data_IF_246310572111
#
_entry.id   IF_246310572111
#
_cell.length_a   1.000
_cell.length_b   1.000
_cell.length_c   1.000
_cell.angle_alpha   90.00
_cell.angle_beta   90.00
_cell.angle_gamma   90.00
#
_symmetry.space_group_name_H-M   'P 1'
#
loop_
_entity.id
_entity.type
_entity.pdbx_description
1 polymer ?
#
# COMPACT_ATOMS: atom_id res chain seq x y z
N UNK A 1 10.62 -13.35 -19.26
CA UNK A 1 11.25 -12.07 -18.23
C UNK A 1 10.94 -13.03 -16.75
N UNK A 2 12.00 -13.39 -16.03
CA UNK A 2 11.40 -13.24 -14.59
C UNK A 2 11.38 -12.40 -14.04
N UNK A 3 10.41 -11.86 -13.23
CA UNK A 3 9.93 -10.28 -12.89
C UNK A 3 11.28 -10.28 -11.65
N UNK A 4 11.30 -8.97 -11.81
CA UNK A 4 12.01 -8.82 -9.94
C UNK A 4 11.57 -9.31 -8.60
N UNK A 5 10.08 -9.61 -8.56
CA UNK A 5 9.86 -10.18 -7.33
C UNK A 5 9.69 -11.58 -7.51
N UNK A 6 9.87 -12.37 -8.51
CA UNK A 6 10.19 -13.68 -8.72
C UNK A 6 11.31 -14.14 -8.71
N UNK A 7 12.20 -13.17 -8.91
CA UNK A 7 13.68 -13.54 -8.29
C UNK A 7 13.85 -13.64 -6.90
N UNK A 8 13.07 -12.30 -6.33
CA UNK A 8 13.40 -12.36 -5.06
C UNK A 8 12.55 -13.19 -4.38
N UNK A 9 11.85 -13.73 -4.87
CA UNK A 9 10.85 -14.57 -3.76
C UNK A 9 11.63 -15.86 -3.76
N UNK A 10 12.17 -16.43 -5.22
CA UNK A 10 13.10 -17.49 -4.74
C UNK A 10 14.27 -17.52 -4.16
N UNK A 11 15.45 -16.44 -3.85
CA UNK A 11 16.68 -16.26 -3.01
C UNK A 11 16.08 -15.72 -2.08
N UNK A 12 14.84 -15.82 -1.52
CA UNK A 12 14.09 -15.31 -0.24
C UNK A 12 13.37 -16.59 0.64
N UNK A 13 13.33 -17.95 -0.55
CA UNK A 13 12.39 -18.82 -0.34
C UNK A 13 11.22 -19.03 -0.30
N UNK A 14 10.57 -17.95 -0.71
CA UNK A 14 8.96 -17.65 -0.71
C UNK A 14 8.40 -16.94 -0.44
N UNK A 15 9.12 -16.16 0.63
CA UNK A 15 8.54 -14.76 1.72
C UNK A 15 10.11 -13.87 1.46
N UNK A 16 9.67 -12.56 1.30
CA UNK A 16 10.26 -11.50 1.53
C UNK A 16 9.85 -10.11 2.01
N UNK A 17 10.81 -9.48 2.90
CA UNK A 17 10.86 -8.77 3.83
C UNK A 17 10.67 -7.35 2.84
N UNK A 18 9.35 -6.04 3.13
CA UNK A 18 9.72 -4.90 2.95
C UNK A 18 9.71 -3.92 3.80
N UNK A 19 10.12 -2.52 3.53
CA UNK A 19 10.21 -1.39 3.91
C UNK A 19 8.96 -1.22 4.99
N UNK A 20 9.00 -0.64 6.15
CA UNK A 20 8.09 -0.08 7.92
C UNK A 20 7.59 1.56 7.32
N UNK A 21 6.96 2.42 8.20
CA UNK A 21 6.21 3.47 7.84
C UNK A 21 7.56 4.67 7.47
N UNK A 22 7.21 5.56 6.53
CA UNK A 22 8.02 6.48 6.22
C UNK A 22 7.70 7.85 7.36
N UNK A 23 6.62 8.11 7.56
CA UNK A 23 6.29 9.49 8.46
C UNK A 23 6.70 9.15 9.94
N UNK A 24 6.28 8.25 10.46
CA UNK A 24 6.95 7.92 11.39
C UNK A 24 8.50 8.00 11.78
N UNK A 25 9.32 7.21 11.13
CA UNK A 25 10.63 7.82 10.69
C UNK A 25 11.35 8.99 10.63
N UNK A 26 10.57 10.02 9.83
CA UNK A 26 10.89 11.33 9.52
C UNK A 26 10.80 12.47 10.83
N UNK A 27 9.65 12.03 11.05
CA UNK A 27 9.28 12.40 12.43
C UNK A 27 10.35 12.34 13.73
N UNK A 28 10.65 11.40 14.01
CA UNK A 28 11.63 10.50 14.67
C UNK A 28 13.39 11.74 14.47
N UNK A 29 13.09 11.68 13.36
CA UNK A 29 14.60 12.04 12.80
C UNK A 29 14.36 13.83 13.01
N UNK A 30 13.36 14.27 13.42
CA UNK A 30 13.13 15.75 13.45
C UNK A 30 12.40 17.01 12.18
N UNK A 31 12.05 15.68 11.17
CA UNK A 31 11.20 16.29 10.50
C UNK A 31 10.05 16.90 10.88
N UNK A 32 9.49 18.22 10.74
CA UNK A 32 8.34 18.42 11.20
C UNK A 32 7.25 18.33 9.27
N UNK A 33 6.54 17.50 9.80
CA UNK A 33 5.17 17.36 9.17
C UNK A 33 3.89 17.58 8.99
N UNK A 34 4.23 18.87 9.74
CA UNK A 34 2.91 19.22 9.56
C UNK A 34 2.09 20.18 8.82
N UNK A 35 2.22 19.99 7.14
CA UNK A 35 2.29 19.98 6.08
C UNK A 35 1.50 19.03 5.37
N UNK A 36 0.12 19.32 4.77
CA UNK A 36 -0.14 18.35 3.44
C UNK A 36 0.59 18.17 2.51
N UNK A 37 1.88 18.97 2.27
CA UNK A 37 2.54 18.59 1.60
C UNK A 37 3.78 18.16 2.15
N UNK A 38 4.11 17.68 3.18
CA UNK A 38 4.92 17.99 3.70
C UNK A 38 6.16 17.20 2.94
N UNK A 39 5.68 15.81 2.32
CA UNK A 39 6.61 14.80 1.90
C UNK A 39 7.86 15.91 0.57
N UNK A 40 6.71 16.74 -0.21
CA UNK A 40 7.29 17.83 -0.87
C UNK A 40 8.41 18.70 -0.70
N UNK A 41 8.37 19.39 1.11
CA UNK A 41 8.76 19.86 1.88
C UNK A 41 10.07 19.30 2.56
N UNK A 42 9.82 17.62 2.55
CA UNK A 42 11.34 17.45 3.12
C UNK A 42 12.23 17.39 1.84
N UNK A 43 11.40 16.64 0.77
CA UNK A 43 12.34 16.18 -0.28
C UNK A 43 12.86 17.75 -0.59
N UNK A 44 12.50 18.61 -0.95
CA UNK A 44 13.32 19.85 -0.98
C UNK A 44 14.44 20.27 0.06
N UNK A 45 13.50 20.53 1.47
CA UNK A 45 14.12 20.69 2.91
C UNK A 45 15.58 20.34 3.49
N UNK A 46 14.83 19.36 3.09
CA UNK A 46 15.54 17.71 4.51
C UNK A 46 16.01 16.65 3.73
N UNK A 47 16.54 16.28 2.28
CA UNK A 47 16.47 15.14 1.67
C UNK A 47 17.42 14.33 2.40
N UNK A 48 18.47 14.78 3.12
CA UNK A 48 19.42 13.85 3.64
C UNK A 48 18.59 13.00 5.17
N UNK A 49 17.99 13.38 5.68
CA UNK A 49 16.51 12.76 6.42
C UNK A 49 15.84 11.96 5.42
N UNK A 50 15.37 11.88 4.42
CA UNK A 50 14.81 11.16 3.25
C UNK A 50 15.81 10.18 3.27
N UNK A 51 17.11 9.69 2.96
CA UNK A 51 18.03 8.97 2.97
C UNK A 51 18.52 8.69 4.25
N UNK A 52 18.27 8.95 5.10
CA UNK A 52 18.99 8.15 6.43
C UNK A 52 17.33 7.51 6.57
N UNK A 53 16.63 7.90 6.63
CA UNK A 53 15.20 6.72 6.77
C UNK A 53 15.35 5.31 5.78
N UNK A 54 15.62 5.40 5.00
CA UNK A 54 15.86 4.69 3.49
C UNK A 54 17.47 3.97 3.84
N UNK A 55 17.00 2.93 4.87
CA UNK A 55 18.17 1.92 5.01
C UNK A 55 18.77 1.26 3.85
N UNK A 56 19.65 1.54 3.54
CA UNK A 56 20.52 0.46 2.46
C UNK A 56 20.61 -1.03 2.48
N UNK A 57 19.77 -1.55 3.82
CA UNK A 57 19.89 -2.50 3.74
C UNK A 57 18.56 -3.67 2.82
N UNK A 58 17.34 -2.64 2.54
CA UNK A 58 16.52 -2.89 2.07
C UNK A 58 16.51 -2.98 0.44
N UNK A 59 16.25 -4.09 -0.26
CA UNK A 59 16.69 -4.20 -1.42
C UNK A 59 16.28 -3.44 -2.55
N UNK A 60 14.61 -3.03 -2.34
CA UNK A 60 14.25 -2.30 -3.57
C UNK A 60 14.08 -0.75 -3.44
N UNK A 61 14.34 -0.10 -4.13
CA UNK A 61 14.15 1.31 -4.62
C UNK A 61 12.27 1.22 -4.70
N UNK A 62 11.68 1.10 -4.39
CA UNK A 62 10.20 1.53 -4.40
C UNK A 62 10.27 3.10 -5.15
N UNK A 63 9.27 3.44 -5.53
CA UNK A 63 8.24 4.89 -5.14
C UNK A 63 6.90 4.37 -5.27
N UNK A 64 6.65 5.20 -3.86
CA UNK A 64 5.20 5.26 -3.65
C UNK A 64 4.63 6.34 -4.52
N UNK A 65 3.86 6.40 -5.04
CA UNK A 65 2.38 6.82 -5.61
C UNK A 65 1.46 7.22 -4.66
N UNK A 66 1.77 8.14 -3.18
CA UNK A 66 1.01 8.45 -2.50
C UNK A 66 -0.54 9.09 -2.61
N UNK A 67 -1.46 8.31 -2.98
CA UNK A 67 -2.78 8.62 -3.39
C UNK A 67 -3.01 8.92 -2.05
N UNK A 68 -3.10 10.05 -1.55
CA UNK A 68 -3.74 10.76 -0.17
C UNK A 68 -5.13 10.31 -0.58
N UNK A 69 -6.03 9.75 0.26
CA UNK A 69 -7.36 9.80 0.39
C UNK A 69 -7.97 11.52 -0.38
N UNK A 70 -8.90 11.54 -0.94
CA UNK A 70 -9.59 12.71 -1.67
C UNK A 70 -10.58 12.50 -1.80
N UNK A 71 -11.66 12.98 -1.32
CA UNK A 71 -12.62 13.72 -1.78
C UNK A 71 -12.78 14.11 -3.30
N UNK A 72 -12.66 13.37 -4.51
CA UNK A 72 -12.86 14.02 -5.86
C UNK A 72 -14.49 14.73 -6.31
N UNK A 73 -15.21 14.40 -5.02
CA UNK A 73 -16.78 14.27 -5.87
C UNK A 73 -17.41 13.53 -6.40
N UNK A 74 -18.54 13.47 -6.98
CA UNK A 74 -19.60 12.27 -7.66
C UNK A 74 -19.19 12.65 -9.33
N UNK A 75 -18.28 13.65 -9.29
CA UNK A 75 -17.98 14.11 -11.18
C UNK A 75 -16.89 13.09 -11.74
N UNK A 76 -16.18 12.14 -10.64
CA UNK A 76 -15.02 12.14 -11.41
C UNK A 76 -15.20 10.67 -12.42
N UNK A 77 -14.02 10.94 -13.56
CA UNK A 77 -13.88 10.06 -14.56
C UNK A 77 -12.63 9.16 -14.28
N UNK A 78 -12.25 7.98 -14.91
CA UNK A 78 -11.37 7.82 -15.51
C UNK A 78 -10.08 8.28 -16.22
N UNK A 79 -10.87 9.26 -16.93
CA UNK A 79 -9.87 10.21 -17.72
C UNK A 79 -9.24 10.58 -16.84
N UNK A 80 -10.13 11.86 -15.78
CA UNK A 80 -9.79 13.07 -14.76
C UNK A 80 -9.08 12.04 -13.65
N UNK A 81 -9.09 11.09 -13.27
CA UNK A 81 -7.80 9.63 -12.54
C UNK A 81 -6.65 10.18 -13.40
N UNK A 82 -6.65 9.39 -14.68
CA UNK A 82 -5.46 9.36 -15.55
C UNK A 82 -5.23 10.35 -16.01
N UNK A 83 -5.23 11.84 -15.92
CA UNK A 83 -4.85 13.18 -16.12
C UNK A 83 -3.72 13.37 -14.97
N UNK A 84 -4.72 13.19 -13.75
CA UNK A 84 -4.22 13.58 -12.48
C UNK A 84 -2.46 13.01 -12.67
N UNK A 85 -2.88 11.54 -12.86
CA UNK A 85 -1.70 10.17 -12.00
C UNK A 85 -0.52 10.56 -13.20
N UNK A 86 -0.58 10.93 -14.86
CA UNK A 86 -0.16 10.67 -16.14
C UNK A 86 1.76 11.12 -15.75
N UNK A 87 1.50 12.69 -15.10
CA UNK A 87 2.97 13.18 -15.13
C UNK A 87 3.79 12.36 -14.16
N UNK A 88 3.43 12.23 -13.03
CA UNK A 88 3.82 11.47 -12.01
C UNK A 88 4.10 9.84 -12.02
N UNK A 89 3.27 9.09 -12.57
CA UNK A 89 3.86 7.59 -13.10
C UNK A 89 5.24 7.87 -13.80
N UNK A 90 4.72 9.05 -14.89
CA UNK A 90 6.09 9.51 -16.07
C UNK A 90 7.26 9.39 -15.34
N UNK A 91 7.23 10.36 -14.30
CA UNK A 91 8.18 11.03 -13.46
C UNK A 91 9.16 9.57 -12.88
N UNK A 92 8.38 8.97 -11.92
CA UNK A 92 8.14 8.11 -11.40
C UNK A 92 8.97 6.80 -12.23
N UNK A 93 8.44 6.33 -13.42
CA UNK A 93 8.99 5.55 -14.03
C UNK A 93 10.53 5.94 -14.66
N UNK A 94 10.58 7.23 -15.25
CA UNK A 94 11.85 7.46 -15.50
C UNK A 94 13.13 7.83 -14.22
N UNK A 95 12.63 7.99 -12.70
CA UNK A 95 13.60 8.05 -11.39
C UNK A 95 14.70 6.64 -11.85
N UNK A 96 14.23 5.49 -11.91
CA UNK A 96 15.30 4.40 -12.16
C UNK A 96 14.94 3.97 -11.02
N UNK A 97 13.59 3.93 -10.94
CA UNK A 97 13.01 3.05 -9.84
C UNK A 97 12.63 1.56 -10.41
N UNK A 98 12.66 0.64 -9.56
CA UNK A 98 13.14 -0.79 -10.01
C UNK A 98 11.52 -1.14 -9.88
N UNK A 99 10.25 -0.68 -9.62
CA UNK A 99 8.82 -0.83 -9.60
C UNK A 99 7.96 0.31 -8.87
N UNK A 100 6.93 0.35 -9.70
CA UNK A 100 5.67 1.60 -9.06
C UNK A 100 4.71 0.89 -8.33
N UNK A 101 4.82 1.21 -6.89
CA UNK A 101 3.95 0.97 -5.96
C UNK A 101 2.81 1.93 -6.03
N UNK A 102 1.48 1.38 -6.37
CA UNK A 102 -0.13 2.26 -6.71
C UNK A 102 -0.35 1.41 -4.97
N UNK A 103 -0.16 2.59 -3.58
CA UNK A 103 -0.62 2.06 -2.71
C UNK A 103 -1.87 2.96 -2.19
N UNK A 104 -2.42 2.30 -0.75
CA UNK A 104 -3.77 3.13 -0.42
C UNK A 104 -4.69 3.53 -1.84
N UNK A 105 -4.88 2.71 -2.99
CA UNK A 105 -5.73 2.94 -3.81
C UNK A 105 -7.04 3.54 -3.43
N UNK A 106 -7.68 4.86 -3.12
CA UNK A 106 -8.77 5.31 -2.50
C UNK A 106 -9.80 5.75 -3.70
N UNK A 107 -11.04 4.59 -3.76
CA UNK A 107 -12.14 5.74 -4.29
C UNK A 107 -13.28 5.56 -2.91
N UNK A 108 -13.51 6.34 -2.60
CA UNK A 108 -14.86 7.02 -1.58
C UNK A 108 -14.92 6.38 -0.46
N UNK A 109 -14.01 7.17 0.64
CA UNK A 109 -15.20 7.57 1.97
C UNK A 109 -13.97 8.27 2.92
N UNK A 110 -14.42 8.97 3.62
CA UNK A 110 -13.56 9.77 4.43
C UNK A 110 -12.24 10.88 4.12
N UNK A 111 -12.46 12.22 4.49
CA UNK A 111 -13.32 12.89 5.74
C UNK A 111 -13.68 14.27 5.44
N UNK A 112 -14.18 14.94 6.64
CA UNK A 112 -14.78 16.26 6.29
C UNK A 112 -13.91 17.11 6.12
N UNK A 113 -14.03 18.30 5.67
CA UNK A 113 -14.13 19.82 5.15
C UNK A 113 -13.47 20.50 3.91
N UNK A 114 -14.02 21.31 3.61
CA UNK A 114 -13.88 22.02 2.50
C UNK A 114 -15.06 21.57 1.55
N UNK A 115 -16.29 22.03 1.51
CA UNK A 115 -17.50 22.43 0.45
C UNK A 115 -17.04 24.29 0.70
N UNK A 116 -16.75 24.41 -0.77
CA UNK A 116 -16.54 25.30 -1.08
C UNK A 116 -16.98 25.08 -2.92
N UNK A 117 -18.06 25.14 -3.03
CA UNK A 117 -18.73 25.36 -3.99
C UNK A 117 -20.28 24.52 -4.45
N UNK A 118 -21.59 25.11 -4.14
CA UNK A 118 -22.81 25.33 -4.82
C UNK A 118 -23.05 24.45 -5.39
N UNK A 119 -23.31 23.76 -6.19
CA UNK A 119 -23.94 23.48 -7.47
C UNK A 119 -24.71 21.89 -7.76
N UNK A 120 -25.89 21.80 -8.45
CA UNK A 120 -27.19 21.22 -8.04
C UNK A 120 -27.39 19.61 -8.17
N UNK A 121 -28.01 19.11 -7.64
CA UNK A 121 -28.12 17.90 -7.50
C UNK A 121 -28.94 17.10 -9.09
N UNK A 122 -27.47 15.79 -9.02
CA UNK A 122 -28.06 14.82 -10.27
C UNK A 122 -28.08 13.85 -10.06
N UNK A 123 -29.32 13.33 -9.42
CA UNK A 123 -30.09 12.13 -8.55
C UNK A 123 -29.87 10.72 -9.72
N UNK A 124 -29.96 11.08 -11.10
CA UNK A 124 -30.06 10.01 -11.98
C UNK A 124 -29.03 9.07 -13.03
N UNK A 125 -27.42 9.57 -12.62
CA UNK A 125 -26.36 8.81 -13.24
C UNK A 125 -25.64 7.97 -12.08
N UNK A 126 -26.16 6.88 -11.91
CA UNK A 126 -25.62 6.16 -11.02
C UNK A 126 -25.00 4.84 -11.58
N UNK A 127 -24.72 4.54 -12.37
CA UNK A 127 -24.13 3.50 -13.30
C UNK A 127 -22.20 3.71 -13.53
N UNK A 128 -21.39 3.33 -13.03
CA UNK A 128 -19.95 3.02 -13.12
C UNK A 128 -19.54 3.98 -12.16
N UNK A 129 -19.43 3.76 -10.73
CA UNK A 129 -18.39 3.74 -9.91
C UNK A 129 -16.94 3.23 -9.59
N UNK A 130 -16.19 2.96 -10.87
CA UNK A 130 -15.69 1.60 -10.78
C UNK A 130 -14.25 2.96 -11.81
N UNK A 131 -12.79 3.27 -10.60
CA UNK A 131 -11.93 4.12 -11.13
C UNK A 131 -10.67 4.04 -11.20
N UNK A 132 -10.56 3.87 -9.93
CA UNK A 132 -8.53 4.27 -9.33
C UNK A 132 -7.78 3.00 -9.81
N UNK A 133 -8.03 1.80 -9.88
CA UNK A 133 -7.51 0.30 -9.91
C UNK A 133 -7.11 0.46 -11.50
N UNK A 134 -8.95 0.46 -12.10
CA UNK A 134 -8.64 0.90 -13.77
C UNK A 134 -8.24 2.11 -14.76
N UNK A 135 -8.28 2.91 -13.44
CA UNK A 135 -7.39 4.34 -14.53
C UNK A 135 -5.94 3.81 -14.31
N UNK A 136 -5.34 3.58 -13.39
CA UNK A 136 -3.94 2.85 -13.43
C UNK A 136 -3.41 1.66 -14.08
N UNK A 137 -4.63 0.62 -14.29
CA UNK A 137 -4.50 -0.58 -15.61
C UNK A 137 -4.18 0.41 -16.49
N UNK A 138 -5.19 1.05 -17.20
CA UNK A 138 -5.18 2.02 -18.44
C UNK A 138 -3.50 2.88 -18.10
N UNK A 139 -3.30 4.06 -17.62
CA UNK A 139 -2.21 4.46 -17.68
C UNK A 139 -1.15 4.09 -18.28
N UNK A 140 -0.80 2.94 -16.89
CA UNK A 140 -0.05 1.88 -17.46
C UNK A 140 0.42 1.48 -18.73
N UNK A 141 -0.36 0.82 -19.20
CA UNK A 141 -0.82 0.77 -20.62
C UNK A 141 -0.36 1.78 -21.56
N UNK A 142 -1.43 2.68 -21.23
CA UNK A 142 -0.85 4.04 -22.50
C UNK A 142 0.07 4.56 -22.66
N UNK A 143 0.71 5.16 -21.25
CA UNK A 143 1.87 5.32 -21.35
C UNK A 143 3.12 4.97 -21.90
N UNK A 144 2.72 3.28 -21.87
CA UNK A 144 3.88 2.46 -22.32
C UNK A 144 5.07 2.29 -21.05
N UNK A 145 4.52 2.06 -19.63
CA UNK A 145 5.36 2.13 -18.69
C UNK A 145 6.35 0.72 -18.95
N UNK A 146 7.55 0.40 -18.68
CA UNK A 146 8.18 -0.31 -18.62
C UNK A 146 8.33 -1.30 -17.72
N UNK A 147 8.75 -0.41 -16.51
CA UNK A 147 8.83 -1.19 -14.91
C UNK A 147 7.54 -1.76 -14.57
N UNK A 148 7.80 -2.85 -13.63
CA UNK A 148 6.66 -3.50 -12.90
C UNK A 148 6.07 -2.58 -12.33
N UNK A 149 4.63 -2.99 -12.18
CA UNK A 149 3.73 -2.56 -10.76
C UNK A 149 3.13 -3.27 -9.78
N UNK A 150 2.95 -2.77 -8.59
CA UNK A 150 1.89 -3.85 -7.63
C UNK A 150 0.53 -2.52 -6.98
N UNK A 151 -0.13 -3.41 -7.25
CA UNK A 151 -1.31 -2.33 -6.60
C UNK A 151 -1.44 -3.25 -5.09
N UNK A 152 -1.95 -1.87 -4.13
CA UNK A 152 -2.20 -2.18 -2.77
C UNK A 152 -3.44 -1.36 -2.21
N UNK A 153 -4.60 -2.41 -1.43
CA UNK A 153 -5.66 -1.82 -0.96
C UNK A 153 -5.64 -1.43 0.53
N UNK A 154 -6.48 -0.99 0.77
CA UNK A 154 -6.61 -0.47 1.96
C UNK A 154 -8.31 -0.86 2.41
N UNK A 155 -8.14 -1.46 3.99
CA UNK A 155 -9.61 -1.88 4.42
C UNK A 155 -9.80 -1.23 6.22
N UNK A 156 -11.31 -0.97 6.08
CA UNK A 156 -11.75 -0.48 7.18
C UNK A 156 -12.66 -1.76 7.86
N UNK A 157 -13.44 -2.59 7.25
CA UNK A 157 -14.21 -3.47 7.64
C UNK A 157 -14.07 -5.04 6.83
N UNK A 158 -13.14 -4.89 6.49
CA UNK A 158 -12.28 -6.38 6.45
C UNK A 158 -12.45 -7.22 4.88
N UNK A 159 -13.92 -6.72 4.15
CA UNK A 159 -14.25 -6.94 3.25
C UNK A 159 -14.53 -6.25 1.87
N UNK A 160 -14.62 -4.76 2.23
CA UNK A 160 -14.35 -4.00 1.00
C UNK A 160 -13.19 -3.08 1.51
N UNK A 161 -12.56 -2.11 0.13
CA UNK A 161 -11.56 -1.62 0.33
C UNK A 161 -12.00 -0.41 0.98
N UNK A 162 -11.16 1.07 1.60
CA UNK A 162 -12.24 1.78 2.51
C UNK A 162 -13.02 2.48 1.91
N UNK A 163 -12.75 2.60 0.22
CA UNK A 163 -13.77 3.17 -1.13
C UNK A 163 -15.39 2.67 -1.03
N UNK A 164 -15.56 1.67 -0.40
CA UNK A 164 -16.57 0.94 -0.56
C UNK A 164 -17.16 -0.52 -1.60
N UNK A 165 -15.82 -0.32 -2.32
CA UNK A 165 -15.39 -1.06 -3.59
C UNK A 165 -14.95 -2.42 -3.12
N UNK A 166 -15.54 -3.52 -3.43
CA UNK A 166 -15.38 -5.04 -3.55
C UNK A 166 -13.94 -5.17 -3.72
N UNK A 167 -13.25 -5.54 -2.63
CA UNK A 167 -11.91 -5.72 -2.79
C UNK A 167 -11.66 -6.77 -4.26
N UNK A 168 -12.46 -7.89 -4.18
CA UNK A 168 -12.10 -8.96 -5.00
C UNK A 168 -12.54 -8.70 -6.59
N UNK A 169 -13.32 -7.41 -6.66
CA UNK A 169 -13.14 -6.91 -7.84
C UNK A 169 -12.29 -6.10 -8.26
N UNK A 170 -11.28 -5.09 -7.17
CA UNK A 170 -9.88 -4.70 -7.36
C UNK A 170 -9.16 -5.42 -7.10
N UNK A 171 -9.05 -6.80 -6.67
CA UNK A 171 -8.08 -7.58 -6.93
C UNK A 171 -8.18 -8.46 -8.55
N UNK A 172 -9.27 -8.85 -8.88
CA UNK A 172 -9.84 -9.21 -10.61
C UNK A 172 -9.02 -7.83 -11.61
N UNK A 173 -8.79 -6.83 -11.29
CA UNK A 173 -8.52 -5.72 -12.45
C UNK A 173 -7.19 -5.72 -11.98
N UNK A 174 -6.52 -5.84 -11.08
CA UNK A 174 -5.12 -6.31 -10.64
C UNK A 174 -4.95 -6.96 -11.08
N UNK A 175 -5.35 -8.67 -11.19
CA UNK A 175 -4.64 -9.62 -11.94
C UNK A 175 -4.63 -9.53 -13.36
N UNK A 176 -6.00 -9.31 -14.03
CA UNK A 176 -5.96 -8.52 -15.20
C UNK A 176 -4.83 -7.82 -15.86
N UNK A 177 -4.30 -6.55 -15.26
CA UNK A 177 -3.22 -5.88 -15.96
C UNK A 177 -1.49 -6.79 -15.70
N UNK A 178 -1.45 -7.39 -17.02
CA UNK A 178 0.34 -7.59 -17.05
C UNK A 178 1.26 -7.01 -16.28
N UNK A 179 1.52 -5.82 -16.34
CA UNK A 179 2.47 -4.79 -15.83
C UNK A 179 1.59 -4.80 -13.98
N UNK A 180 0.90 -5.22 -13.61
CA UNK A 180 0.84 -5.48 -12.45
C UNK A 180 1.22 -7.11 -11.79
N UNK A 181 2.43 -7.14 -11.35
CA UNK A 181 3.20 -8.47 -10.49
C UNK A 181 2.82 -9.21 -9.49
N UNK A 182 2.23 -7.77 -8.23
CA UNK A 182 1.87 -8.04 -7.31
C UNK A 182 0.81 -7.45 -6.77
N UNK A 183 -0.17 -8.02 -5.78
CA UNK A 183 -1.44 -7.73 -5.60
C UNK A 183 -1.05 -6.97 -3.58
N UNK A 184 -2.35 -6.68 -3.05
CA UNK A 184 -1.67 -6.39 -1.99
C UNK A 184 -2.53 -5.57 -0.66
N UNK A 185 -2.47 -5.63 0.27
CA UNK A 185 -2.98 -4.59 1.22
C UNK A 185 -2.04 -3.82 2.17
N UNK A 186 -2.79 -2.48 2.19
CA UNK A 186 -1.79 -1.96 3.36
C UNK A 186 -2.54 -0.76 3.87
N UNK A 187 -1.95 -0.40 5.33
CA UNK A 187 -2.52 1.09 6.05
C UNK A 187 -3.77 0.22 6.78
N UNK A 188 -4.20 -1.24 7.22
CA UNK A 188 -5.09 -1.94 7.62
C UNK A 188 -4.73 -2.58 8.33
N UNK A 189 -5.73 -2.78 9.89
CA UNK A 189 -5.44 -3.24 11.09
C UNK A 189 -5.02 -4.59 11.08
N UNK A 190 -4.15 -5.01 11.36
CA UNK A 190 -3.96 -6.65 11.43
C UNK A 190 -4.47 -7.16 11.72
N UNK A 191 -5.54 -7.20 12.57
CA UNK A 191 -7.07 -8.19 12.91
C UNK A 191 -7.61 -8.55 11.61
N UNK A 192 -7.58 -7.42 10.44
CA UNK A 192 -8.24 -7.60 8.87
C UNK A 192 -8.04 -8.53 8.20
N UNK A 193 -6.33 -8.53 8.59
CA UNK A 193 -5.52 -8.82 6.86
C UNK A 193 -5.65 -10.40 6.71
N UNK A 194 -5.99 -11.28 7.85
CA UNK A 194 -6.58 -12.67 7.82
C UNK A 194 -7.09 -13.12 6.35
N UNK A 195 -8.06 -12.21 7.00
CA UNK A 195 -9.53 -12.31 6.22
C UNK A 195 -9.67 -11.75 4.20
N UNK A 196 -8.61 -10.71 4.66
CA UNK A 196 -8.37 -9.94 3.12
C UNK A 196 -7.27 -10.62 2.59
N UNK A 197 -6.43 -11.70 2.54
CA UNK A 197 -5.08 -12.31 1.86
C UNK A 197 -6.42 -13.57 1.52
N UNK A 198 -7.67 -14.09 2.13
CA UNK A 198 -8.38 -14.89 2.11
C UNK A 198 -9.23 -14.72 0.81
N UNK A 199 -9.76 -13.50 1.11
CA UNK A 199 -10.34 -13.32 -0.02
C UNK A 199 -9.55 -13.07 -1.85
N UNK A 200 -8.59 -12.53 -1.38
CA UNK A 200 -7.03 -11.65 -2.76
C UNK A 200 -7.28 -13.44 -3.24
N UNK A 201 -6.95 -14.46 -2.78
CA UNK A 201 -6.09 -16.08 -3.02
C UNK A 201 -7.46 -16.31 -3.90
N UNK A 202 -8.74 -15.68 -3.58
CA UNK A 202 -9.53 -16.25 -4.80
C UNK A 202 -9.84 -15.58 -6.36
N UNK A 203 -9.18 -14.74 -6.39
CA UNK A 203 -9.15 -13.77 -7.38
C UNK A 203 -7.83 -13.61 -8.23
N UNK A 204 -6.82 -13.83 -7.27
CA UNK A 204 -5.16 -13.26 -7.94
C UNK A 204 -4.60 -14.56 -7.61
N UNK A 205 -3.67 -15.20 -8.72
CA UNK A 205 -2.50 -15.70 -8.80
C UNK A 205 -1.13 -15.22 -8.47
N UNK A 206 -1.17 -13.74 -7.81
CA UNK A 206 0.10 -12.72 -7.84
C UNK A 206 0.36 -13.01 -6.91
N UNK A 207 1.66 -12.84 -6.65
CA UNK A 207 1.92 -12.14 -5.12
C UNK A 207 1.65 -11.36 -4.35
N UNK A 208 1.10 -11.83 -2.75
CA UNK A 208 0.45 -11.16 -2.45
C UNK A 208 1.44 -10.35 -1.38
N UNK A 209 1.28 -8.80 -1.08
CA UNK A 209 2.01 -8.25 -0.65
C UNK A 209 1.25 -7.34 0.63
N UNK A 210 1.81 -7.79 2.06
CA UNK A 210 1.27 -7.36 3.10
C UNK A 210 2.04 -6.18 4.13
N UNK A 211 1.60 -5.12 4.37
CA UNK A 211 2.32 -4.52 5.20
C UNK A 211 1.01 -3.39 5.89
N UNK A 212 0.86 -3.93 7.07
CA UNK A 212 -0.55 -3.09 7.68
C UNK A 212 -0.05 -1.91 8.32
N UNK A 213 -0.59 -1.43 9.14
CA UNK A 213 -0.49 -0.31 10.24
C UNK A 213 0.01 -1.18 11.91
N UNK A 214 0.40 -0.31 12.50
CA UNK A 214 0.82 -1.33 13.65
C UNK A 214 -0.59 -1.50 14.75
N UNK A 215 -1.46 -1.31 14.52
CA UNK A 215 -2.88 -1.85 14.94
C UNK A 215 -3.67 -0.92 15.44
N UNK A 216 -3.36 0.29 15.81
CA UNK A 216 -4.08 1.49 16.15
C UNK A 216 -4.86 2.28 15.15
N UNK A 217 -5.65 3.06 15.52
CA UNK A 217 -6.65 3.38 14.38
C UNK A 217 -6.43 5.17 14.44
N UNK A 218 -6.42 5.68 13.07
CA UNK A 218 -6.11 6.94 12.83
C UNK A 218 -7.78 7.73 12.86
N UNK A 219 -7.38 8.70 13.94
CA UNK A 219 -8.53 10.02 13.74
C UNK A 219 -8.57 11.13 13.06
N UNK A 220 -9.14 11.07 12.21
CA UNK A 220 -9.13 12.20 11.12
C UNK A 220 -9.58 13.73 11.66
N UNK A 221 -10.22 13.05 12.84
CA UNK A 221 -10.59 15.15 13.51
C UNK A 221 -9.72 15.09 14.09
N UNK A 222 -9.34 14.91 14.74
CA UNK A 222 -8.55 14.57 15.96
C UNK A 222 -7.24 14.78 15.44
N UNK A 223 -6.59 14.50 14.50
CA UNK A 223 -6.06 14.50 13.97
C UNK A 223 -4.31 13.26 14.44
N UNK A 224 -4.95 12.40 15.55
CA UNK A 224 -4.11 12.16 16.31
C UNK A 224 -4.26 9.99 15.69
N UNK A 225 -4.00 9.71 16.10
CA UNK A 225 -3.84 8.07 16.66
C UNK A 225 -4.01 7.64 17.74
N UNK A 226 -5.45 7.05 17.77
CA UNK A 226 -5.90 6.53 18.95
C UNK A 226 -5.44 5.11 19.37
N UNK A 227 -5.45 4.58 20.79
CA UNK A 227 -5.07 3.35 20.86
C UNK A 227 -6.11 2.48 20.93
N UNK A 228 -6.61 1.15 20.12
CA UNK A 228 -7.59 0.53 20.66
C UNK A 228 -7.81 -0.66 21.60
N UNK A 229 -8.87 0.21 22.39
CA UNK A 229 -8.69 -0.41 23.74
C UNK A 229 -9.69 -1.56 23.62
N UNK A 230 -9.66 -2.34 22.61
CA UNK A 230 -10.52 -3.81 22.70
C UNK A 230 -10.10 -5.13 22.31
N UNK A 231 -9.19 -5.37 21.83
CA UNK A 231 -8.62 -6.48 20.88
C UNK A 231 -7.46 -6.92 21.93
N UNK A 232 -7.20 -7.91 22.30
CA UNK A 232 -5.90 -8.96 22.82
C UNK A 232 -4.96 -8.35 22.19
N UNK A 233 -3.82 -7.91 22.47
CA UNK A 233 -2.34 -7.95 21.33
C UNK A 233 -1.89 -9.06 21.22
N UNK A 234 -2.39 -10.17 20.39
CA UNK A 234 -1.48 -10.90 19.88
C UNK A 234 0.02 -9.93 19.26
N UNK A 235 0.96 -10.53 19.79
CA UNK A 235 2.24 -9.98 18.97
C UNK A 235 2.44 -9.65 17.40
N UNK A 236 2.71 -8.52 16.93
CA UNK A 236 2.35 -8.09 15.23
C UNK A 236 3.23 -9.35 14.41
N UNK A 237 4.32 -10.12 15.24
CA UNK A 237 4.87 -11.15 14.84
C UNK A 237 4.03 -12.57 14.31
N UNK A 238 3.56 -12.85 15.71
CA UNK A 238 2.69 -13.76 15.85
C UNK A 238 1.43 -13.66 14.52
N UNK A 239 0.91 -12.95 14.47
CA UNK A 239 0.15 -12.65 12.58
C UNK A 239 0.82 -12.60 11.66
N UNK A 240 2.48 -11.97 11.70
CA UNK A 240 3.04 -12.51 10.20
C UNK A 240 3.20 -13.78 9.46
N UNK A 241 3.24 -14.31 10.92
CA UNK A 241 3.66 -16.03 10.41
C UNK A 241 2.50 -16.67 10.05
N UNK A 242 0.94 -16.45 10.67
CA UNK A 242 0.17 -16.79 10.11
C UNK A 242 -0.02 -16.76 8.52
N UNK A 243 -0.12 -15.04 8.27
CA UNK A 243 -0.16 -14.35 6.94
C UNK A 243 0.34 -15.15 5.87
N UNK A 244 1.91 -15.56 5.75
CA UNK A 244 2.71 -16.12 5.46
C UNK A 244 2.04 -17.48 4.91
N UNK A 245 2.02 -18.36 5.98
CA UNK A 245 0.94 -19.40 5.84
C UNK A 245 -0.50 -19.44 4.76
N UNK A 246 -1.39 -18.64 5.39
CA UNK A 246 -2.42 -18.49 4.19
C UNK A 246 -1.92 -18.01 2.75
N UNK A 247 -0.74 -17.49 2.49
CA UNK A 247 0.15 -17.29 0.93
C UNK A 247 0.32 -15.70 0.87
N UNK A 248 0.59 -14.82 1.57
CA UNK A 248 1.55 -13.80 1.98
C UNK A 248 2.70 -13.87 1.72
N UNK A 249 3.77 -13.39 0.57
CA UNK A 249 4.61 -13.49 -0.27
C UNK A 249 5.75 -12.15 0.11
N UNK A 250 5.20 -11.26 0.54
CA UNK A 250 5.97 -9.70 0.26
C UNK A 250 5.38 -9.52 2.22
N UNK A 251 6.04 -9.20 2.74
CA UNK A 251 5.72 -8.44 4.17
C UNK A 251 6.44 -7.89 4.98
N UNK A 252 5.86 -6.43 5.22
CA UNK A 252 6.29 -5.40 5.80
C UNK A 252 6.05 -4.21 6.97
N UNK A 253 5.30 -3.12 7.05
CA UNK A 253 5.05 -2.18 7.55
C UNK A 253 4.55 -0.78 6.72
N UNK A 254 3.31 -0.21 7.08
CA UNK A 254 3.08 0.56 6.90
C UNK A 254 3.05 1.98 8.05
N UNK A 255 1.51 2.52 8.43
CA UNK A 255 1.63 3.87 9.54
C UNK A 255 2.23 3.16 11.13
N UNK A 256 2.94 3.79 11.74
CA UNK A 256 3.65 3.87 12.99
C UNK A 256 4.53 2.38 13.10
N UNK A 257 4.78 1.54 12.00
CA UNK A 257 5.67 0.71 11.60
C UNK A 257 7.10 1.43 12.39
N UNK A 258 7.86 0.39 12.29
CA UNK A 258 9.63 1.22 12.88
C UNK A 258 10.44 0.16 12.24
N UNK A 259 11.45 0.57 12.12
CA UNK A 259 12.92 0.12 11.81
C UNK A 259 13.10 -1.16 12.94
N UNK A 260 12.49 -1.13 13.98
CA UNK A 260 12.28 -2.19 15.15
C UNK A 260 11.33 -3.19 14.52
N UNK A 261 10.72 -2.61 14.34
CA UNK A 261 9.05 -3.81 13.58
C UNK A 261 9.73 -4.44 12.59
N UNK A 262 10.12 -4.08 11.49
CA UNK A 262 10.80 -5.03 10.11
C UNK A 262 11.68 -5.67 10.64
N UNK A 263 12.90 -5.22 11.78
CA UNK A 263 13.95 -6.03 12.14
C UNK A 263 13.00 -7.73 12.84
N UNK A 264 12.29 -7.04 13.47
CA UNK A 264 11.27 -8.16 13.84
C UNK A 264 10.41 -9.38 12.99
N UNK A 265 10.15 -8.82 11.85
CA UNK A 265 9.96 -9.32 11.00
C UNK A 265 10.60 -10.68 10.18
N UNK A 266 12.05 -9.88 10.18
CA UNK A 266 13.03 -10.49 9.46
C UNK A 266 13.54 -11.65 10.16
N UNK A 267 13.83 -11.75 11.70
CA UNK A 267 13.93 -12.36 12.24
C UNK A 267 13.47 -13.79 12.42
N UNK A 268 11.85 -13.18 12.56
CA UNK A 268 10.54 -14.79 12.34
C UNK A 268 10.84 -15.45 10.99
N UNK A 269 10.83 -14.56 9.94
CA UNK A 269 10.79 -15.45 8.84
C UNK A 269 12.14 -15.54 8.29
N UNK A 270 13.55 -15.02 8.90
CA UNK A 270 14.26 -15.82 8.23
C UNK A 270 14.85 -17.23 9.53
N UNK A 271 14.41 -17.83 10.66
CA UNK A 271 14.23 -18.26 11.20
C UNK A 271 13.35 -19.53 11.33
N UNK A 272 12.05 -19.02 10.48
CA UNK A 272 11.10 -20.28 9.94
C UNK A 272 11.93 -20.97 8.69
N UNK A 273 12.30 -20.57 7.99
CA UNK A 273 13.57 -20.71 7.07
C UNK A 273 14.67 -21.95 7.29
N UNK A 274 15.40 -21.62 7.87
CA UNK A 274 16.56 -22.57 8.74
C UNK A 274 15.92 -23.75 9.70
N UNK A 275 14.65 -23.55 10.15
CA UNK A 275 14.01 -24.50 10.53
C UNK A 275 13.47 -25.55 9.42
N UNK A 276 12.94 -25.02 8.36
CA UNK A 276 12.68 -26.42 7.29
C UNK A 276 14.21 -26.42 6.51
N UNK A 277 15.03 -26.22 6.67
CA UNK A 277 16.82 -26.72 5.79
C UNK A 277 17.12 -27.55 6.96
N UNK A 278 16.32 -27.37 7.97
CA UNK A 278 17.75 -28.55 9.11
C UNK A 278 16.94 -29.94 8.62
N UNK A 279 15.33 -30.23 8.56
CA UNK A 279 14.46 -30.87 8.63
C UNK A 279 14.42 -31.54 7.14
N UNK A 280 15.14 -31.18 6.68
CA UNK A 280 15.59 -31.77 5.31
C UNK A 280 16.75 -33.10 5.14
#
# INVERSE_FOLDING_TARGET
MSSLIADLLRQTGGTAVIDGGLATELERHGADLNDPLWSAKCLFSSPHLIRQVHSPSFRFKFVHTLTAPGDYGDAITVETLKRFHRRRVQILADSGADLLAFETVPNKLEAESIDLAGRPDISQQRKEKKVDPVAYAQLLKEEDIKIPAWFSFNSKDGVNVVSGDSLMECGSIAESCNKVVAVGINCTPPRFIHGLIVLLKKVTTKPIVIYPNSGETYDADLKEWVQNTGVTDEDFISYVSKWCELGASLVGGCCRTTPATIRKIYSALSSSQSAILATK
#
